data_IF_274535190180
#
_entry.id   IF_274535190180
#
_cell.length_a   1.000
_cell.length_b   1.000
_cell.length_c   1.000
_cell.angle_alpha   90.00
_cell.angle_beta   90.00
_cell.angle_gamma   90.00
#
_symmetry.space_group_name_H-M   'P 1'
#
loop_
_entity.id
_entity.type
_entity.pdbx_description
1 polymer ?
#
# COMPACT_ATOMS: atom_id res chain seq x y z
N UNK A 1 20.74 6.99 35.40
CA UNK A 1 21.64 7.23 34.58
C UNK A 1 21.98 6.03 33.41
N UNK A 2 21.31 5.42 33.01
CA UNK A 2 21.81 3.90 32.72
C UNK A 2 20.33 4.12 31.05
N UNK A 3 19.79 4.70 30.92
CA UNK A 3 19.21 4.41 29.48
C UNK A 3 19.77 4.33 28.24
N UNK A 4 20.61 5.18 28.37
CA UNK A 4 21.68 5.66 27.04
C UNK A 4 22.68 4.28 26.74
N UNK A 5 23.39 3.87 27.70
CA UNK A 5 23.35 2.67 27.08
C UNK A 5 22.88 1.04 26.13
N UNK A 6 21.96 1.39 26.87
CA UNK A 6 20.66 0.01 26.46
C UNK A 6 20.43 0.54 25.20
N UNK A 7 19.67 1.59 24.74
CA UNK A 7 19.43 2.30 23.65
C UNK A 7 20.30 1.80 22.53
N UNK A 8 21.71 2.57 22.76
CA UNK A 8 22.96 2.33 22.25
C UNK A 8 22.91 0.60 21.40
N UNK A 9 22.90 -0.26 22.76
CA UNK A 9 23.22 -1.78 22.60
C UNK A 9 21.74 -1.99 21.41
N UNK A 10 20.60 -1.80 21.79
CA UNK A 10 19.51 -1.87 21.48
C UNK A 10 19.85 -1.81 19.78
N UNK A 11 19.78 -0.18 19.22
CA UNK A 11 20.45 -0.23 17.67
C UNK A 11 21.16 -0.93 17.13
N UNK A 12 22.02 -1.64 18.11
CA UNK A 12 23.40 -2.60 17.03
C UNK A 12 22.66 -3.96 16.44
N UNK A 13 21.68 -4.48 17.69
CA UNK A 13 20.81 -5.45 17.49
C UNK A 13 19.61 -5.50 16.30
N UNK A 14 19.43 -3.75 16.21
CA UNK A 14 18.84 -3.30 15.39
C UNK A 14 19.39 -3.59 13.74
N UNK A 15 20.53 -2.92 13.66
CA UNK A 15 21.10 -3.01 12.53
C UNK A 15 21.54 -4.50 12.34
N UNK A 16 21.87 -5.21 13.19
CA UNK A 16 22.06 -6.48 12.26
C UNK A 16 20.86 -7.18 11.53
N UNK A 17 19.47 -6.93 12.54
CA UNK A 17 18.50 -7.12 12.07
C UNK A 17 18.25 -6.62 10.56
N UNK A 18 18.14 -5.35 10.58
CA UNK A 18 18.06 -4.59 9.05
C UNK A 18 19.14 -5.06 7.84
N UNK A 19 19.82 -5.80 8.03
CA UNK A 19 20.84 -6.51 7.18
C UNK A 19 20.52 -8.21 6.83
N UNK A 20 19.14 -8.27 7.00
CA UNK A 20 18.41 -10.11 7.02
C UNK A 20 19.81 -11.09 8.03
N UNK A 21 19.75 -10.68 9.55
CA UNK A 21 20.65 -11.78 10.19
C UNK A 21 19.73 -11.71 11.59
N UNK A 22 18.71 -12.40 11.15
CA UNK A 22 17.67 -12.99 12.17
C UNK A 22 18.65 -13.42 13.70
N UNK A 23 19.86 -14.26 13.27
CA UNK A 23 20.11 -15.08 14.20
C UNK A 23 21.19 -14.42 14.88
N UNK A 24 21.74 -13.78 14.47
CA UNK A 24 22.89 -12.55 15.27
C UNK A 24 21.82 -11.86 15.71
N UNK A 25 21.02 -11.02 15.32
CA UNK A 25 20.12 -9.90 15.98
C UNK A 25 19.66 -10.79 17.27
N UNK A 26 19.20 -12.22 16.85
CA UNK A 26 18.50 -12.98 18.48
C UNK A 26 19.79 -12.93 19.45
N UNK A 27 20.98 -13.45 19.48
CA UNK A 27 22.36 -13.59 20.20
C UNK A 27 22.48 -12.36 20.54
N UNK A 28 22.36 -10.86 20.04
CA UNK A 28 22.58 -10.06 20.71
C UNK A 28 21.57 -9.76 21.58
N UNK A 29 20.54 -9.62 21.10
CA UNK A 29 19.42 -9.72 21.96
C UNK A 29 19.22 -10.62 23.15
N UNK A 30 19.62 -11.53 22.80
CA UNK A 30 19.60 -12.23 24.37
C UNK A 30 21.00 -11.84 25.22
N UNK A 31 21.90 -11.58 24.91
CA UNK A 31 22.74 -10.93 25.83
C UNK A 31 22.32 -10.24 26.02
N UNK A 32 21.98 -9.14 25.35
CA UNK A 32 21.17 -7.65 26.34
C UNK A 32 20.32 -8.33 27.76
N UNK A 33 19.06 -9.06 27.07
CA UNK A 33 18.15 -9.09 27.98
C UNK A 33 18.54 -10.03 29.39
N UNK A 34 20.33 -10.73 29.58
CA UNK A 34 20.67 -11.59 30.23
C UNK A 34 21.76 -10.14 31.15
N UNK A 35 21.53 -8.58 30.52
CA UNK A 35 22.02 -7.68 31.39
C UNK A 35 20.78 -6.75 31.82
N UNK A 36 19.73 -6.59 31.45
CA UNK A 36 18.09 -6.16 31.61
C UNK A 36 17.35 -7.26 31.72
N UNK A 37 16.89 -7.87 32.25
CA UNK A 37 15.89 -8.98 32.47
C UNK A 37 14.27 -8.55 31.96
N UNK A 38 14.10 -6.89 32.58
CA UNK A 38 12.56 -6.48 32.48
C UNK A 38 12.30 -5.86 30.99
N UNK A 39 13.19 -5.67 29.77
CA UNK A 39 13.13 -4.51 28.67
C UNK A 39 12.21 -4.91 28.36
N UNK A 40 11.25 -4.48 27.94
CA UNK A 40 9.86 -4.55 27.19
C UNK A 40 10.35 -4.74 25.99
N UNK A 41 11.13 -3.61 25.61
CA UNK A 41 11.60 -2.80 24.19
C UNK A 41 12.75 -4.43 23.43
N UNK A 42 13.09 -5.10 24.35
CA UNK A 42 14.02 -6.15 23.92
C UNK A 42 13.54 -7.32 23.81
N UNK A 43 12.13 -7.73 24.77
CA UNK A 43 11.20 -8.72 24.67
C UNK A 43 10.37 -8.76 23.58
N UNK A 44 9.80 -7.41 23.22
CA UNK A 44 9.27 -7.06 22.10
C UNK A 44 9.68 -7.56 20.93
N UNK A 45 11.00 -7.28 20.59
CA UNK A 45 11.96 -7.46 19.53
C UNK A 45 12.36 -9.05 19.51
N UNK A 46 12.72 -9.36 20.57
CA UNK A 46 12.94 -10.85 20.24
C UNK A 46 11.51 -11.76 19.72
N UNK A 47 10.35 -11.42 20.39
CA UNK A 47 8.90 -12.20 19.97
C UNK A 47 8.68 -11.86 18.30
N UNK A 48 9.31 -10.07 17.76
CA UNK A 48 9.45 -10.06 16.03
C UNK A 48 10.48 -11.53 15.75
N UNK A 49 11.58 -10.96 15.98
CA UNK A 49 12.69 -12.06 15.39
C UNK A 49 12.05 -13.39 15.45
N UNK A 50 11.64 -14.33 16.15
CA UNK A 50 11.09 -15.53 16.38
C UNK A 50 10.46 -15.75 15.45
N UNK A 51 9.10 -14.90 15.41
CA UNK A 51 8.04 -14.62 14.10
C UNK A 51 8.94 -15.04 13.08
N UNK A 52 9.71 -14.07 12.61
CA UNK A 52 10.49 -14.21 10.88
C UNK A 52 11.48 -15.31 10.77
N UNK A 53 12.28 -16.04 12.21
CA UNK A 53 12.87 -17.28 11.95
C UNK A 53 11.96 -18.75 11.75
N UNK A 54 10.52 -18.37 12.63
CA UNK A 54 10.04 -19.49 12.04
C UNK A 54 9.04 -19.39 10.79
N UNK A 55 8.94 -18.11 10.43
CA UNK A 55 8.69 -18.16 8.90
C UNK A 55 9.96 -18.74 8.08
N UNK A 56 10.71 -18.12 8.21
CA UNK A 56 12.20 -18.09 7.08
C UNK A 56 12.36 -19.90 7.19
N UNK A 57 12.41 -19.99 8.23
CA UNK A 57 12.87 -21.81 8.18
C UNK A 57 11.46 -22.86 7.63
N UNK A 58 9.94 -22.27 7.70
CA UNK A 58 9.08 -22.49 6.63
C UNK A 58 9.45 -22.42 4.90
N UNK A 59 9.68 -20.78 4.59
CA UNK A 59 10.08 -20.35 3.65
C UNK A 59 10.96 -21.12 2.86
N UNK A 60 12.52 -21.69 3.79
CA UNK A 60 13.24 -22.07 2.80
C UNK A 60 12.93 -23.79 2.49
N UNK A 61 12.10 -24.12 2.85
CA UNK A 61 11.22 -25.56 2.39
C UNK A 61 10.55 -25.66 1.14
N UNK A 62 10.46 -24.50 0.24
CA UNK A 62 9.73 -24.19 -0.72
C UNK A 62 10.86 -24.74 -1.89
N UNK A 63 10.23 -24.83 -2.59
CA UNK A 63 11.07 -25.56 -4.40
C UNK A 63 11.60 -24.37 -5.06
N UNK A 64 10.90 -23.14 -5.07
CA UNK A 64 11.58 -22.13 -5.78
C UNK A 64 11.80 -20.92 -4.99
N UNK A 65 12.79 -19.71 -5.45
CA UNK A 65 13.28 -18.81 -5.22
C UNK A 65 12.49 -17.61 -5.14
N UNK A 66 11.18 -17.73 -6.11
CA UNK A 66 10.12 -16.98 -5.95
C UNK A 66 9.19 -17.17 -4.74
N UNK A 67 8.77 -19.10 -4.88
CA UNK A 67 7.81 -19.17 -3.63
C UNK A 67 8.06 -18.63 -2.43
N UNK A 68 9.82 -18.76 -1.99
CA UNK A 68 10.83 -18.48 -0.73
C UNK A 68 10.42 -16.88 -0.52
N UNK A 69 10.50 -16.21 -1.52
CA UNK A 69 10.35 -14.74 -1.09
C UNK A 69 8.82 -14.33 -1.03
N UNK A 70 7.56 -14.54 -2.07
CA UNK A 70 6.36 -14.56 -1.82
C UNK A 70 5.81 -15.01 -0.50
N UNK A 71 6.57 -16.00 0.13
CA UNK A 71 5.71 -16.94 1.89
C UNK A 71 6.83 -15.42 2.54
N UNK A 72 7.90 -14.77 2.35
CA UNK A 72 8.09 -13.87 3.23
C UNK A 72 7.38 -12.90 3.49
N UNK A 73 7.23 -12.10 1.84
CA UNK A 73 6.23 -11.04 1.53
C UNK A 73 5.04 -11.05 2.28
N UNK A 74 4.26 -12.00 2.17
CA UNK A 74 2.93 -12.51 2.31
C UNK A 74 2.53 -12.46 3.60
N UNK A 75 3.37 -12.88 5.00
CA UNK A 75 3.21 -12.94 6.03
C UNK A 75 3.72 -11.93 6.51
N UNK A 76 4.26 -10.77 6.21
CA UNK A 76 4.04 -9.26 6.66
C UNK A 76 2.66 -8.55 7.38
N UNK A 77 1.44 -9.13 6.90
CA UNK A 77 -0.13 -8.68 7.08
C UNK A 77 -0.03 -9.56 8.56
N UNK A 78 -0.18 -10.97 8.35
CA UNK A 78 -0.42 -11.76 9.58
C UNK A 78 0.92 -11.23 10.62
N UNK A 79 2.11 -10.66 10.29
CA UNK A 79 2.89 -10.44 11.48
C UNK A 79 2.43 -9.15 12.05
N UNK A 80 2.11 -8.25 11.30
CA UNK A 80 1.35 -7.09 12.24
C UNK A 80 0.37 -6.97 12.81
N UNK A 81 -0.64 -8.00 12.25
CA UNK A 81 -1.43 -8.21 13.72
C UNK A 81 -0.88 -9.16 14.93
N UNK A 82 -0.16 -10.11 14.91
CA UNK A 82 0.68 -10.88 15.38
C UNK A 82 1.59 -9.66 16.33
N UNK A 83 1.92 -8.93 16.13
CA UNK A 83 3.17 -7.98 16.69
C UNK A 83 1.94 -6.96 17.41
N UNK A 84 1.02 -6.42 17.15
CA UNK A 84 0.28 -5.25 17.56
C UNK A 84 -0.50 -6.30 18.93
N UNK A 85 -0.36 -7.42 19.22
CA UNK A 85 -1.16 -7.49 20.50
C UNK A 85 -0.07 -8.32 21.53
N UNK A 86 1.37 -8.02 21.27
CA UNK A 86 1.89 -7.89 22.06
C UNK A 86 2.56 -6.98 22.95
N UNK A 87 2.04 -5.81 22.63
CA UNK A 87 2.72 -4.59 23.48
C UNK A 87 2.15 -3.46 22.82
N UNK A 88 2.73 -2.44 23.38
CA UNK A 88 2.87 -0.75 22.92
C UNK A 88 3.42 -1.22 21.54
N UNK A 89 3.26 -0.78 20.29
CA UNK A 89 4.00 -0.32 19.33
C UNK A 89 5.16 0.41 19.15
N UNK A 90 6.31 -0.06 18.59
CA UNK A 90 7.64 0.29 18.44
C UNK A 90 7.95 0.62 17.45
N UNK A 91 7.27 1.96 16.63
CA UNK A 91 7.36 1.85 14.97
C UNK A 91 9.01 1.55 14.56
N UNK A 92 10.31 2.11 15.00
CA UNK A 92 11.78 1.94 15.43
C UNK A 92 11.77 0.21 15.29
N UNK A 93 11.04 -0.87 15.67
CA UNK A 93 11.21 -1.79 15.97
C UNK A 93 10.57 -2.54 14.72
N UNK A 94 9.54 -2.45 14.88
CA UNK A 94 8.49 -2.78 13.38
C UNK A 94 9.25 -2.55 12.16
N UNK A 95 9.69 -1.32 11.83
CA UNK A 95 10.15 -0.93 10.61
C UNK A 95 11.70 -1.80 10.63
N UNK A 96 12.43 -2.05 11.39
CA UNK A 96 14.01 -2.76 11.86
C UNK A 96 13.50 -4.44 11.05
N UNK A 97 12.20 -4.88 11.37
CA UNK A 97 12.19 -6.04 11.23
C UNK A 97 11.47 -6.13 9.93
N UNK A 98 10.88 -4.80 9.43
CA UNK A 98 10.11 -5.19 7.66
C UNK A 98 11.78 -5.32 6.98
N UNK A 99 12.39 -4.15 7.50
CA UNK A 99 13.85 -4.41 6.68
C UNK A 99 14.19 -5.83 7.11
N UNK A 100 14.57 -6.30 7.76
CA UNK A 100 15.05 -7.76 7.73
C UNK A 100 14.40 -8.48 6.76
N UNK A 101 12.78 -8.84 6.59
CA UNK A 101 12.03 -9.14 5.85
C UNK A 101 12.28 -8.99 4.28
N UNK A 102 12.18 -8.22 4.01
CA UNK A 102 12.09 -7.65 2.55
C UNK A 102 13.74 -7.28 2.09
N UNK A 103 14.71 -7.22 3.14
CA UNK A 103 16.39 -8.05 2.80
C UNK A 103 16.32 -9.30 2.48
N UNK A 104 15.81 -10.15 3.13
CA UNK A 104 15.52 -11.51 3.05
C UNK A 104 15.08 -11.91 1.58
N UNK A 105 13.70 -11.21 1.48
CA UNK A 105 12.93 -11.60 0.03
C UNK A 105 13.65 -11.28 -1.07
N UNK A 106 14.53 -10.41 -0.46
CA UNK A 106 15.22 -9.95 -2.19
C UNK A 106 16.31 -10.79 -2.10
N UNK A 107 16.98 -11.51 -1.33
CA UNK A 107 17.86 -12.56 -1.33
C UNK A 107 17.40 -13.65 -2.41
N UNK A 108 16.29 -14.23 -1.94
CA UNK A 108 15.90 -14.98 -2.18
C UNK A 108 15.14 -14.95 -4.57
N UNK A 109 14.96 -13.07 -4.24
CA UNK A 109 14.73 -12.84 -5.45
C UNK A 109 16.43 -12.93 -6.12
N UNK A 110 17.17 -12.30 -5.72
CA UNK A 110 18.54 -12.81 -6.13
C UNK A 110 18.75 -13.92 -7.19
N UNK A 111 18.74 -15.14 -6.24
CA UNK A 111 19.07 -16.11 -6.50
C UNK A 111 17.52 -16.57 -8.16
N UNK A 112 17.05 -15.77 -8.07
CA UNK A 112 16.28 -16.24 -9.26
C UNK A 112 16.71 -15.90 -10.96
N UNK A 113 17.39 -14.66 -10.46
CA UNK A 113 18.17 -13.68 -11.57
C UNK A 113 19.43 -14.71 -12.07
N UNK A 114 19.85 -15.32 -11.27
CA UNK A 114 20.83 -16.00 -11.19
C UNK A 114 20.61 -17.67 -12.32
N UNK A 115 19.70 -17.80 -12.27
CA UNK A 115 18.91 -18.90 -13.01
C UNK A 115 18.52 -18.94 -14.31
N UNK A 116 18.79 -17.63 -15.04
CA UNK A 116 18.73 -16.64 -16.50
C UNK A 116 17.05 -17.22 -16.51
N UNK A 117 15.96 -16.62 -16.22
CA UNK A 117 14.72 -16.69 -16.79
C UNK A 117 13.96 -15.56 -16.50
N UNK A 118 13.74 -15.05 -17.39
CA UNK A 118 12.60 -13.86 -17.87
C UNK A 118 11.45 -14.06 -17.04
N UNK A 119 11.14 -13.69 -16.32
CA UNK A 119 9.98 -13.63 -15.36
C UNK A 119 8.57 -13.60 -16.47
N UNK A 120 7.23 -14.28 -16.99
CA UNK A 120 6.77 -13.93 -17.87
C UNK A 120 5.50 -12.71 -16.95
N UNK A 121 5.56 -12.28 -15.92
CA UNK A 121 4.45 -12.23 -14.73
C UNK A 121 5.20 -10.34 -14.32
N UNK A 122 4.11 -9.47 -14.42
CA UNK A 122 4.83 -8.36 -13.72
C UNK A 122 4.87 -8.46 -12.15
N UNK A 123 4.01 -9.46 -11.41
CA UNK A 123 3.92 -9.65 -9.74
C UNK A 123 5.39 -9.77 -9.30
N UNK A 124 6.40 -10.46 -9.71
CA UNK A 124 7.92 -10.36 -9.28
C UNK A 124 8.71 -9.25 -9.24
N UNK A 125 8.30 -8.88 -10.66
CA UNK A 125 9.14 -7.54 -10.55
C UNK A 125 8.51 -6.62 -9.64
N UNK A 126 7.34 -6.36 -9.44
CA UNK A 126 6.48 -5.41 -8.58
C UNK A 126 6.98 -5.72 -7.29
N UNK A 127 7.06 -6.90 -6.89
CA UNK A 127 7.50 -7.33 -5.37
C UNK A 127 8.92 -7.49 -5.23
N UNK A 128 10.15 -7.33 -6.29
CA UNK A 128 11.31 -6.85 -6.05
C UNK A 128 11.14 -5.40 -5.81
N UNK A 129 10.42 -4.57 -6.48
CA UNK A 129 10.54 -3.20 -6.96
C UNK A 129 9.90 -2.60 -5.19
N UNK A 130 9.11 -3.18 -4.61
CA UNK A 130 8.10 -3.08 -3.55
C UNK A 130 9.31 -3.53 -2.40
N UNK A 131 10.67 -4.60 -2.29
CA UNK A 131 11.57 -4.51 -1.81
C UNK A 131 12.15 -3.73 -1.40
N UNK A 132 12.78 -3.14 -2.84
CA UNK A 132 13.80 -1.81 -2.69
C UNK A 132 12.94 -0.43 -2.44
N UNK A 133 12.17 -0.61 -2.52
CA UNK A 133 11.35 0.56 -2.01
C UNK A 133 11.79 0.73 -0.44
N UNK A 134 10.92 -0.85 0.53
CA UNK A 134 10.77 -0.54 1.74
C UNK A 134 12.49 -0.16 2.16
N UNK A 135 13.36 -0.73 1.36
CA UNK A 135 14.94 -0.66 1.83
C UNK A 135 15.36 0.83 1.17
N UNK A 136 14.72 1.40 0.92
CA UNK A 136 15.13 2.81 0.38
C UNK A 136 16.00 3.23 -1.03
N UNK A 137 15.85 2.55 -1.25
CA UNK A 137 16.35 2.22 -2.99
C UNK A 137 15.50 2.74 -3.80
N UNK A 138 14.95 4.35 -4.24
CA UNK A 138 14.01 4.61 -5.16
C UNK A 138 14.10 4.68 -6.11
N UNK A 139 15.70 4.29 -6.86
CA UNK A 139 15.78 4.51 -8.02
C UNK A 139 15.77 2.70 -8.53
N UNK A 140 16.09 1.96 -7.77
CA UNK A 140 15.67 0.55 -8.56
C UNK A 140 14.65 0.28 -8.45
N UNK A 141 14.02 0.63 -7.33
CA UNK A 141 12.02 0.05 -7.00
C UNK A 141 11.26 0.85 -8.14
N UNK A 142 11.65 2.05 -9.08
CA UNK A 142 10.99 2.86 -9.67
C UNK A 142 11.36 2.12 -11.02
N UNK A 143 12.83 1.19 -11.32
CA UNK A 143 12.54 0.27 -12.50
C UNK A 143 12.26 -0.51 -12.33
N UNK A 144 12.06 -1.33 -11.84
CA UNK A 144 11.09 -2.71 -11.11
C UNK A 144 9.97 -2.28 -11.47
N UNK A 145 9.47 -1.27 -10.55
CA UNK A 145 8.03 -1.13 -10.78
C UNK A 145 7.36 -0.24 -12.45
N UNK A 146 8.38 0.53 -12.75
CA UNK A 146 7.80 0.70 -14.36
C UNK A 146 7.92 -0.46 -15.45
N UNK A 147 8.54 -1.76 -14.92
CA UNK A 147 9.12 -2.78 -15.99
C UNK A 147 7.62 -3.19 -15.60
N UNK A 148 7.10 -3.75 -14.54
CA UNK A 148 6.37 -4.49 -13.83
C UNK A 148 5.03 -3.43 -14.61
N UNK A 149 4.52 -2.50 -14.10
CA UNK A 149 3.50 -1.41 -15.26
C UNK A 149 3.43 -1.93 -16.97
N UNK A 150 4.93 -2.25 -17.51
CA UNK A 150 4.97 -2.09 -18.51
C UNK A 150 4.02 -3.64 -19.40
N UNK A 151 4.35 -4.73 -18.09
CA UNK A 151 3.74 -5.83 -18.51
C UNK A 151 2.42 -5.61 -18.15
N UNK A 152 1.50 -5.21 -16.99
CA UNK A 152 0.41 -5.31 -16.99
C UNK A 152 0.04 -3.79 -16.54
N UNK A 153 -0.20 -2.57 -17.59
CA UNK A 153 -1.08 -1.42 -17.42
C UNK A 153 -1.87 -1.15 -16.98
N UNK A 154 -2.88 -2.35 -16.38
CA UNK A 154 -4.18 -2.06 -15.43
C UNK A 154 -3.82 -2.81 -14.25
N UNK A 155 -2.87 -2.77 -13.60
CA UNK A 155 -3.03 -3.14 -12.52
C UNK A 155 -2.80 -2.60 -11.68
N UNK A 156 -4.13 -2.27 -10.76
CA UNK A 156 -3.96 -0.95 -9.68
C UNK A 156 -3.33 -0.98 -8.20
N UNK A 157 -2.54 -2.27 -8.16
CA UNK A 157 -1.36 -2.54 -7.23
C UNK A 157 -0.43 -2.04 -7.54
N UNK A 158 0.24 -2.42 -8.67
CA UNK A 158 1.27 -2.05 -9.23
C UNK A 158 1.22 -0.19 -9.62
N UNK A 159 0.35 0.11 -9.75
CA UNK A 159 0.40 1.55 -10.15
C UNK A 159 0.51 2.54 -8.83
N UNK A 160 -0.62 1.96 -7.79
CA UNK A 160 -0.13 2.18 -6.35
C UNK A 160 1.27 2.23 -5.61
N UNK A 161 2.35 0.75 -6.13
CA UNK A 161 3.77 0.95 -5.61
C UNK A 161 4.29 2.26 -6.35
N UNK A 162 4.03 2.24 -7.14
CA UNK A 162 4.60 3.45 -8.53
C UNK A 162 4.37 4.04 -8.12
N UNK A 163 3.04 4.88 -7.45
CA UNK A 163 2.65 6.01 -7.17
C UNK A 163 3.30 6.58 -6.09
N UNK A 164 3.26 5.47 -4.87
CA UNK A 164 4.05 5.79 -3.38
C UNK A 164 5.51 5.82 -3.62
N UNK A 165 6.39 5.12 -4.24
CA UNK A 165 7.84 5.51 -4.70
C UNK A 165 7.85 6.60 -5.44
N UNK A 166 7.39 7.32 -6.53
CA UNK A 166 7.38 8.46 -6.97
C UNK A 166 7.30 9.60 -5.83
N UNK A 167 6.30 9.47 -5.39
CA UNK A 167 6.42 10.06 -4.05
C UNK A 167 7.55 9.98 -3.03
N UNK A 168 7.72 8.97 -2.28
CA UNK A 168 9.25 8.64 -1.50
C UNK A 168 10.49 9.38 -2.46
N UNK A 169 10.42 9.56 -4.03
CA UNK A 169 11.61 9.36 -4.76
C UNK A 169 11.30 11.52 -4.68
N UNK A 170 10.29 12.11 -4.62
CA UNK A 170 9.96 13.56 -4.00
C UNK A 170 9.11 13.54 -5.80
N UNK A 171 9.16 12.62 -6.25
CA UNK A 171 7.90 13.40 -7.81
C UNK A 171 6.61 13.39 -7.42
N UNK A 172 5.77 14.24 -6.61
CA UNK A 172 4.89 14.27 -6.29
C UNK A 172 3.81 14.60 -6.92
N UNK A 173 3.68 15.20 -8.63
CA UNK A 173 3.13 15.27 -9.65
C UNK A 173 2.65 13.98 -9.99
N UNK A 174 3.55 13.08 -10.25
CA UNK A 174 3.44 11.50 -10.94
C UNK A 174 2.54 10.60 -9.77
N UNK A 175 3.45 10.99 -8.66
CA UNK A 175 2.39 10.35 -7.38
C UNK A 175 1.25 10.87 -7.18
N UNK A 176 0.91 11.72 -7.83
CA UNK A 176 -0.62 12.22 -7.65
C UNK A 176 -1.60 11.28 -8.57
N UNK A 177 -1.00 11.85 -9.73
CA UNK A 177 -1.53 11.17 -11.01
C UNK A 177 -1.30 9.44 -10.82
N UNK A 178 -0.36 9.03 -10.66
CA UNK A 178 -0.87 7.35 -10.40
C UNK A 178 -1.38 6.83 -9.45
N UNK A 179 -1.71 7.55 -7.93
CA UNK A 179 -2.38 6.91 -7.16
C UNK A 179 -4.18 7.21 -7.78
N UNK A 180 -4.46 8.18 -7.82
CA UNK A 180 -5.64 8.18 -8.74
C UNK A 180 -6.34 7.29 -9.59
N UNK A 181 -5.30 6.92 -10.29
CA UNK A 181 -5.55 5.38 -11.66
C UNK A 181 -5.32 4.38 -10.63
N UNK A 182 -4.69 4.30 -10.01
CA UNK A 182 -4.71 3.00 -9.19
C UNK A 182 -5.97 2.76 -8.27
N UNK A 183 -6.21 3.95 -7.20
CA UNK A 183 -7.62 3.42 -6.43
C UNK A 183 -8.83 4.11 -7.66
N UNK A 184 -8.58 4.16 -8.77
CA UNK A 184 -9.79 3.63 -9.81
C UNK A 184 -10.19 3.08 -10.40
N UNK A 185 -8.84 1.76 -10.59
CA UNK A 185 -8.92 0.90 -11.31
C UNK A 185 -9.16 -0.64 -10.14
N UNK A 186 -8.61 -0.19 -9.39
CA UNK A 186 -9.06 -1.60 -8.10
C UNK A 186 -8.52 -1.49 -6.79
N UNK A 187 -9.41 -0.55 -6.22
CA UNK A 187 -8.75 -0.05 -4.77
C UNK A 187 -8.88 -1.06 -3.54
N UNK A 188 -9.41 -2.09 -3.88
CA UNK A 188 -9.51 -3.35 -3.17
C UNK A 188 -7.86 -4.19 -3.09
N UNK A 189 -7.48 -4.29 -4.59
CA UNK A 189 -6.36 -5.09 -4.67
C UNK A 189 -4.90 -3.90 -4.00
N UNK A 190 -5.04 -2.64 -3.35
CA UNK A 190 -4.11 -2.28 -3.20
C UNK A 190 -3.77 -2.52 -1.71
N UNK A 191 -2.36 -3.17 -1.67
CA UNK A 191 -2.19 -3.70 -0.04
C UNK A 191 -1.69 -2.28 0.56
N UNK A 192 -2.47 -1.77 1.15
CA UNK A 192 -2.48 -0.37 1.84
C UNK A 192 -1.09 -0.16 2.80
N UNK A 193 -0.78 -1.59 3.61
CA UNK A 193 0.02 -1.58 4.59
C UNK A 193 1.64 -1.43 3.86
N UNK A 194 1.61 -1.58 2.75
CA UNK A 194 2.78 -1.27 2.03
C UNK A 194 2.85 0.22 1.16
N UNK A 195 1.93 0.95 1.71
CA UNK A 195 2.59 2.16 1.04
C UNK A 195 2.50 3.80 2.08
N UNK A 196 4.25 3.90 1.90
CA UNK A 196 4.52 4.42 3.35
C UNK A 196 5.26 6.15 2.95
N UNK A 197 4.76 6.62 1.69
CA UNK A 197 4.51 8.35 1.35
C UNK A 197 3.60 8.85 2.14
N UNK A 198 3.87 10.29 2.54
CA UNK A 198 3.29 10.58 3.87
C UNK A 198 2.43 11.74 3.28
N UNK A 199 1.62 11.79 1.47
CA UNK A 199 0.60 12.21 0.87
C UNK A 199 -0.37 11.38 1.31
N UNK A 200 0.00 9.71 0.92
CA UNK A 200 -1.03 8.65 0.87
C UNK A 200 -1.73 8.33 2.19
N UNK A 201 -0.39 8.15 3.42
CA UNK A 201 -0.09 7.94 4.56
C UNK A 201 -1.33 8.82 5.68
N UNK A 202 -1.75 10.21 5.36
CA UNK A 202 -2.19 11.54 5.97
C UNK A 202 -3.79 11.15 5.00
N UNK A 203 -3.98 10.97 3.94
CA UNK A 203 -5.06 10.68 3.26
C UNK A 203 -5.67 9.37 4.26
N UNK A 204 -4.90 7.83 4.13
CA UNK A 204 -5.44 7.11 4.96
C UNK A 204 -6.03 6.87 6.19
N UNK A 205 -5.02 7.71 7.03
CA UNK A 205 -5.27 8.35 8.20
C UNK A 205 -6.70 8.94 8.82
N UNK A 206 -6.73 10.09 7.32
CA UNK A 206 -7.80 10.93 7.18
C UNK A 206 -9.17 9.81 7.28
N UNK A 207 -9.14 9.36 6.18
CA UNK A 207 -10.44 8.61 6.28
C UNK A 207 -10.47 7.36 7.20
N UNK A 208 -9.76 7.04 7.94
CA UNK A 208 -9.54 5.81 9.40
C UNK A 208 -10.07 7.31 9.96
N UNK A 209 -9.94 8.06 10.44
CA UNK A 209 -10.22 9.17 11.35
C UNK A 209 -12.06 9.49 11.30
N UNK A 210 -12.43 9.20 9.84
CA UNK A 210 -13.92 9.64 9.76
C UNK A 210 -14.90 8.36 10.49
N UNK A 211 -14.48 7.62 10.58
CA UNK A 211 -14.53 6.26 11.12
C UNK A 211 -15.21 5.45 10.21
N UNK A 212 -14.75 5.20 8.90
CA UNK A 212 -14.94 4.23 8.15
C UNK A 212 -14.66 3.00 8.16
N UNK A 213 -14.93 1.85 8.01
CA UNK A 213 -14.73 0.00 8.24
C UNK A 213 -13.07 0.25 7.54
N UNK A 214 -12.21 -0.48 8.13
CA UNK A 214 -10.98 -0.59 7.81
C UNK A 214 -11.03 -1.40 6.11
N UNK A 215 -11.70 -2.27 5.84
CA UNK A 215 -11.81 -3.20 5.04
C UNK A 215 -13.16 -1.75 3.42
N UNK A 216 -13.45 -1.29 3.88
CA UNK A 216 -13.81 -0.32 3.18
C UNK A 216 -12.63 1.10 2.87
N UNK A 217 -11.40 1.31 3.44
CA UNK A 217 -10.77 2.67 3.49
C UNK A 217 -10.25 2.88 2.02
N UNK A 218 -10.08 1.37 1.77
CA UNK A 218 -9.36 1.79 0.32
C UNK A 218 -9.93 2.25 -1.29
N UNK A 219 -11.76 1.93 -0.75
CA UNK A 219 -12.93 2.65 -1.51
C UNK A 219 -13.37 3.90 -1.40
N UNK A 220 -13.34 4.55 -0.45
CA UNK A 220 -13.21 5.98 0.34
C UNK A 220 -11.73 6.72 -0.21
N UNK A 221 -10.97 6.10 -0.25
CA UNK A 221 -9.54 6.83 -0.48
C UNK A 221 -9.79 7.58 -1.63
N UNK A 222 -10.30 7.22 -3.14
CA UNK A 222 -10.18 8.61 -3.99
C UNK A 222 -10.91 9.46 -4.19
N UNK A 223 -12.36 9.08 -2.96
CA UNK A 223 -13.13 10.00 -2.91
C UNK A 223 -13.06 11.45 -2.10
N UNK A 224 -12.14 11.61 -1.44
CA UNK A 224 -11.52 12.20 0.22
C UNK A 224 -10.21 12.36 -0.56
N UNK A 225 -9.45 11.83 -1.78
CA UNK A 225 -8.31 12.23 -2.45
C UNK A 225 -8.76 13.44 -3.34
N UNK A 226 -10.28 13.11 -3.66
CA UNK A 226 -10.59 14.33 -4.89
C UNK A 226 -10.90 15.23 -4.04
N UNK A 227 -11.74 15.38 -2.97
CA UNK A 227 -12.20 16.09 -2.05
C UNK A 227 -11.01 17.40 -1.45
N UNK A 228 -10.09 16.80 -0.79
CA UNK A 228 -8.61 17.05 -0.14
C UNK A 228 -7.84 17.64 -1.35
N UNK A 229 -8.43 17.30 -2.68
CA UNK A 229 -7.17 18.00 -3.68
C UNK A 229 -6.26 17.30 -3.38
N UNK A 230 -5.99 16.06 -3.10
CA UNK A 230 -4.51 15.03 -2.92
C UNK A 230 -4.22 14.71 -4.26
N UNK A 231 -5.60 13.69 -4.97
CA UNK A 231 -6.05 13.79 -6.92
C UNK A 231 -6.14 14.66 -7.31
N UNK A 232 -5.71 15.60 -7.13
CA UNK A 232 -5.37 16.72 -8.40
C UNK A 232 -5.43 16.99 -9.51
N UNK A 233 -4.17 16.37 -9.53
CA UNK A 233 -3.57 15.55 -11.29
C UNK A 233 -4.26 14.72 -11.64
N UNK A 234 -5.19 15.40 -13.08
CA UNK A 234 -5.70 14.65 -13.88
C UNK A 234 -5.55 14.54 -15.41
N UNK A 235 -5.32 13.31 -15.74
CA UNK A 235 -5.09 12.75 -17.17
C UNK A 235 -6.31 13.47 -18.05
N UNK A 236 -6.30 13.44 -19.35
CA UNK A 236 -7.28 13.36 -20.31
C UNK A 236 -7.89 11.76 -20.70
N UNK A 237 -9.52 11.67 -20.39
CA UNK A 237 -9.32 10.31 -20.98
C UNK A 237 -9.55 10.40 -22.57
N UNK A 238 -9.50 9.41 -22.95
CA UNK A 238 -9.80 9.09 -24.82
C UNK A 238 -10.84 8.73 -24.71
N UNK A 239 -11.52 8.75 -25.78
CA UNK A 239 -13.08 8.60 -26.43
C UNK A 239 -13.36 7.23 -26.23
N UNK A 240 -12.04 6.06 -25.89
CA UNK A 240 -13.09 5.01 -25.83
C UNK A 240 -13.16 4.42 -24.42
N UNK A 241 -12.45 5.36 -23.72
CA UNK A 241 -12.22 5.34 -21.84
C UNK A 241 -13.20 5.73 -21.74
N UNK A 242 -13.94 7.02 -22.23
CA UNK A 242 -15.03 7.70 -21.80
C UNK A 242 -16.26 6.52 -22.02
N UNK A 243 -16.05 5.97 -22.97
CA UNK A 243 -17.57 5.57 -23.58
C UNK A 243 -17.29 4.16 -22.68
N UNK A 244 -16.45 2.96 -21.78
CA UNK A 244 -16.30 2.63 -21.04
C UNK A 244 -16.99 2.91 -19.60
N UNK A 245 -16.37 3.95 -19.38
CA UNK A 245 -16.54 5.13 -17.82
C UNK A 245 -18.47 5.25 -17.91
N UNK A 246 -18.99 5.02 -18.70
CA UNK A 246 -20.33 5.48 -19.21
C UNK A 246 -21.06 4.31 -18.64
N UNK A 247 -20.62 3.44 -19.72
CA UNK A 247 -21.02 1.74 -19.63
C UNK A 247 -21.27 1.47 -18.15
N UNK A 248 -19.66 1.40 -17.53
CA UNK A 248 -19.51 1.45 -15.86
C UNK A 248 -20.42 1.96 -14.61
N UNK A 249 -20.65 3.42 -15.32
CA UNK A 249 -21.46 4.37 -14.35
C UNK A 249 -22.73 3.49 -14.45
N UNK A 250 -23.46 2.89 -15.57
CA UNK A 250 -25.08 2.65 -15.66
C UNK A 250 -24.82 1.27 -15.65
N UNK A 251 -24.11 0.26 -15.41
CA UNK A 251 -24.27 -0.79 -14.81
C UNK A 251 -24.16 -0.87 -13.08
N UNK A 252 -23.29 0.30 -12.56
CA UNK A 252 -23.31 0.08 -11.34
C UNK A 252 -24.30 0.91 -10.78
N UNK A 253 -25.00 1.77 -11.44
CA UNK A 253 -26.24 2.52 -10.66
C UNK A 253 -27.19 1.43 -10.20
N UNK A 254 -27.57 0.43 -11.67
CA UNK A 254 -28.34 -1.12 -11.56
C UNK A 254 -28.02 -1.88 -10.45
N UNK A 255 -26.44 -1.98 -9.93
CA UNK A 255 -25.65 -2.24 -8.68
C UNK A 255 -26.31 -2.05 -7.67
N UNK A 256 -26.19 -0.86 -6.98
CA UNK A 256 -26.23 0.12 -6.37
C UNK A 256 -27.99 0.48 -6.06
N UNK A 257 -28.34 -0.42 -6.72
CA UNK A 257 -30.28 -0.35 -6.42
C UNK A 257 -30.77 -1.17 -6.02
N UNK A 258 -30.25 -2.36 -6.55
CA UNK A 258 -30.12 -3.68 -6.15
C UNK A 258 -29.50 -4.13 -4.64
N UNK A 259 -28.18 -3.54 -4.70
CA UNK A 259 -27.43 -3.73 -3.58
C UNK A 259 -28.22 -3.74 -2.02
N UNK A 260 -27.55 -4.86 -0.77
CA UNK A 260 -27.85 -4.88 0.30
C UNK A 260 -27.16 -3.59 0.74
N UNK A 261 -27.78 -3.22 1.95
CA UNK A 261 -27.10 -2.07 3.18
C UNK A 261 -25.14 -2.57 3.21
N UNK A 262 -24.95 -3.42 3.41
CA UNK A 262 -23.60 -3.98 3.28
C UNK A 262 -22.99 -4.28 2.55
N UNK A 263 -23.26 -4.44 1.05
CA UNK A 263 -23.11 -4.31 -0.37
C UNK A 263 -22.76 -2.67 -0.94
N UNK A 264 -23.73 -1.32 -0.47
CA UNK A 264 -23.36 -0.17 -0.70
C UNK A 264 -22.67 0.29 -0.07
N UNK A 265 -22.17 0.04 1.01
CA UNK A 265 -20.58 0.44 1.96
C UNK A 265 -19.36 0.35 1.12
N UNK A 266 -18.96 -0.30 -0.24
CA UNK A 266 -18.06 -0.72 -1.23
C UNK A 266 -18.67 0.07 -2.58
N UNK A 267 -19.63 -0.15 -2.91
CA UNK A 267 -20.40 -0.10 -4.52
C UNK A 267 -20.59 1.58 -4.48
N UNK A 268 -21.08 2.16 -3.36
CA UNK A 268 -21.73 3.78 -3.20
C UNK A 268 -20.43 4.84 -3.53
N UNK A 269 -19.08 4.41 -2.84
CA UNK A 269 -17.60 5.36 -2.76
C UNK A 269 -17.33 4.73 -4.49
N UNK A 270 -17.39 3.94 -4.96
CA UNK A 270 -16.63 3.50 -6.44
C UNK A 270 -17.49 4.40 -7.01
N UNK A 271 -18.86 4.03 -7.12
CA UNK A 271 -19.88 5.08 -8.06
C UNK A 271 -19.20 6.43 -8.12
N UNK A 272 -19.32 6.85 -6.55
CA UNK A 272 -19.29 8.32 -6.53
C UNK A 272 -17.22 9.03 -7.52
N UNK A 273 -16.52 7.87 -7.09
CA UNK A 273 -15.51 7.83 -8.14
C UNK A 273 -15.66 7.96 -9.64
N UNK A 274 -16.10 7.02 -10.18
CA UNK A 274 -17.01 7.40 -11.33
C UNK A 274 -17.85 8.42 -12.15
N UNK A 275 -18.26 8.95 -11.13
CA UNK A 275 -18.91 10.49 -11.56
C UNK A 275 -17.90 11.50 -11.50
N UNK A 276 -16.58 11.30 -10.58
CA UNK A 276 -15.57 12.54 -10.43
C UNK A 276 -14.98 12.53 -11.26
N UNK A 277 -14.45 11.04 -12.11
CA UNK A 277 -14.00 10.74 -13.40
C UNK A 277 -14.39 11.60 -14.85
N UNK A 278 -16.10 11.42 -14.82
CA UNK A 278 -16.65 11.95 -15.84
C UNK A 278 -17.12 13.40 -15.82
N UNK A 279 -17.22 13.90 -14.56
CA UNK A 279 -17.67 15.32 -14.03
C UNK A 279 -15.77 16.24 -14.79
N UNK A 280 -14.88 15.34 -14.22
CA UNK A 280 -13.12 15.96 -14.80
C UNK A 280 -13.82 15.85 -16.42
N UNK A 281 -14.20 15.26 -17.20
CA UNK A 281 -13.70 14.75 -18.52
C UNK A 281 -15.08 15.73 -19.29
N UNK A 282 -16.55 16.33 -18.57
CA UNK A 282 -17.19 17.18 -18.68
C UNK A 282 -16.28 18.56 -18.55
N UNK A 283 -15.45 18.77 -17.73
CA UNK A 283 -15.37 19.86 -17.31
C UNK A 283 -13.99 20.30 -18.36
N UNK A 284 -13.44 19.43 -18.60
CA UNK A 284 -12.19 19.34 -19.63
C UNK A 284 -11.94 19.81 -21.05
N UNK A 285 -13.81 19.05 -21.59
CA UNK A 285 -14.10 19.67 -22.87
C UNK A 285 -15.18 20.54 -22.93
N UNK A 286 -15.37 21.13 -22.05
CA UNK A 286 -16.48 22.54 -21.69
C UNK A 286 -17.66 22.19 -22.47
N UNK A 287 -18.45 20.77 -21.75
CA UNK A 287 -19.56 20.27 -21.98
C UNK A 287 -20.55 21.46 -21.09
N UNK A 288 -21.68 20.65 -21.54
CA UNK A 288 -22.83 21.63 -20.88
C UNK A 288 -22.93 21.25 -19.21
N UNK A 289 -23.13 22.51 -18.69
CA UNK A 289 -23.38 22.72 -17.34
C UNK A 289 -24.56 21.71 -16.90
N UNK A 290 -25.66 21.77 -17.53
CA UNK A 290 -26.60 20.85 -17.09
C UNK A 290 -26.29 19.29 -16.81
N UNK A 291 -25.75 18.89 -17.99
CA UNK A 291 -24.73 17.53 -17.60
C UNK A 291 -23.95 17.20 -16.09
N UNK A 292 -23.32 17.67 -16.03
CA UNK A 292 -22.42 17.92 -14.46
C UNK A 292 -23.43 18.88 -13.25
N UNK A 293 -24.56 19.01 -13.35
CA UNK A 293 -25.23 19.06 -12.48
C UNK A 293 -26.29 17.78 -12.24
N UNK A 294 -26.32 17.23 -13.82
CA UNK A 294 -26.98 16.08 -13.52
C UNK A 294 -26.21 14.96 -12.46
N UNK A 295 -24.87 14.81 -12.98
CA UNK A 295 -24.33 13.88 -11.89
C UNK A 295 -23.79 14.42 -10.72
N UNK A 296 -23.88 15.53 -10.57
CA UNK A 296 -24.16 16.54 -9.04
C UNK A 296 -25.09 15.74 -8.02
N UNK A 297 -26.32 16.23 -8.94
CA UNK A 297 -27.48 15.62 -8.12
C UNK A 297 -27.56 14.08 -8.12
N UNK A 298 -27.18 13.19 -8.53
CA UNK A 298 -26.57 11.67 -8.61
C UNK A 298 -25.92 11.61 -7.20
N UNK A 299 -24.95 12.20 -7.23
CA UNK A 299 -23.71 12.16 -6.10
C UNK A 299 -24.85 12.47 -4.70
N UNK A 300 -25.47 13.80 -4.53
CA UNK A 300 -26.21 14.00 -3.73
C UNK A 300 -27.24 12.95 -3.14
N UNK A 301 -27.63 12.52 -3.87
CA UNK A 301 -29.37 10.89 -4.02
C UNK A 301 -27.88 10.02 -2.84
N UNK A 302 -26.65 9.74 -3.44
CA UNK A 302 -26.10 8.76 -2.82
C UNK A 302 -25.62 8.92 -1.62
N UNK A 303 -25.09 10.38 -1.31
CA UNK A 303 -24.51 11.06 -0.33
C UNK A 303 -24.71 12.04 -0.16
N UNK A 304 -24.77 12.70 0.68
CA UNK A 304 -25.63 14.36 0.99
C UNK A 304 -24.44 15.21 1.48
N UNK A 305 -23.60 14.19 2.21
CA UNK A 305 -22.10 15.01 2.79
C UNK A 305 -21.47 14.82 1.47
N UNK A 306 -20.65 13.77 1.19
CA UNK A 306 -19.68 13.86 0.09
C UNK A 306 -20.24 15.12 -1.26
N UNK A 307 -21.72 15.09 -1.73
CA UNK A 307 -21.82 15.99 -2.31
C UNK A 307 -21.45 17.66 -1.14
N UNK A 308 -21.53 18.12 -0.39
CA UNK A 308 -21.52 19.16 0.54
C UNK A 308 -20.54 19.44 0.23
N UNK A 309 -19.64 18.58 0.36
CA UNK A 309 -18.24 18.46 0.62
C UNK A 309 -17.27 18.68 -0.53
N UNK A 310 -17.80 18.61 -1.60
CA UNK A 310 -17.16 18.54 -2.99
C UNK A 310 -17.42 20.32 -3.39
N UNK A 311 -18.74 20.73 -3.30
CA UNK A 311 -19.15 21.43 -3.37
C UNK A 311 -18.38 23.37 -2.45
N UNK A 312 -17.84 22.90 -1.50
CA UNK A 312 -16.95 23.86 -0.45
C UNK A 312 -15.58 24.31 -1.47
#
# INVERSE_FOLDING_TARGET
MSERPVQSKLNNALNILKQGDLRGSYAELERLLRDDLENAEIDYTLKGVRFWEDKLEKAKKASTPLERAEMMISQWKPFLAYIHRQGEEKESIIYSLKCAVFTIALEFYADLFNEESELPDAEPYRKIGLCYKVLGNYERALDFLRYAAEIDKNSGSVLADLADCYALYGEIKFAKAFFREAFFIDPEGIELQFLESEIICRLINRVYNLGYRVEDIADWLPIYGVIDGVFNVKRELRAFEVGQLKQNIFLMEGEVQNASQEQKHKLVPRLINHYFWLIDHYVSVNESKSKIDDLLLRIKVLDQNIYNCYMR
#
